data_IF_133238388611
#
_entry.id   IF_133238388611
#
_cell.length_a   1.000
_cell.length_b   1.000
_cell.length_c   1.000
_cell.angle_alpha   90.00
_cell.angle_beta   90.00
_cell.angle_gamma   90.00
#
_symmetry.space_group_name_H-M   'P 1'
#
loop_
_entity.id
_entity.type
_entity.pdbx_description
1 polymer ?
#
# COMPACT_ATOMS: atom_id res chain seq x y z
N UNK A 1 -2.93 -4.71 33.37
CA UNK A 1 -2.09 -4.42 33.54
C UNK A 1 -2.28 -2.53 33.99
N UNK A 2 -1.66 -2.29 35.20
CA UNK A 2 -1.39 -0.89 35.46
C UNK A 2 0.08 -0.39 35.63
N UNK A 3 0.26 0.19 34.28
CA UNK A 3 1.62 0.42 34.28
C UNK A 3 1.31 1.98 34.41
N UNK A 4 2.54 2.07 35.33
CA UNK A 4 2.67 3.82 35.60
C UNK A 4 3.37 4.66 34.96
N UNK A 5 4.50 4.11 33.74
CA UNK A 5 5.04 4.14 33.03
C UNK A 5 5.07 4.14 31.87
N UNK A 6 5.73 5.08 30.77
CA UNK A 6 5.72 4.57 29.03
C UNK A 6 6.83 3.28 28.66
N UNK A 7 7.39 3.24 29.87
CA UNK A 7 8.57 1.84 29.81
C UNK A 7 8.02 0.22 30.25
N UNK A 8 7.12 0.62 31.06
CA UNK A 8 6.33 -0.59 31.81
C UNK A 8 5.19 -0.96 30.40
N UNK A 9 4.68 0.26 29.78
CA UNK A 9 3.59 -0.29 29.02
C UNK A 9 4.83 -1.08 27.55
N UNK A 10 5.73 -0.67 27.48
CA UNK A 10 6.80 -1.44 26.18
C UNK A 10 6.93 -2.34 26.43
N UNK A 11 7.58 -2.57 28.05
CA UNK A 11 8.44 -4.00 28.63
C UNK A 11 7.17 -5.00 28.65
N UNK A 12 5.80 -4.72 28.86
CA UNK A 12 4.42 -5.39 28.99
C UNK A 12 4.35 -6.72 28.38
N UNK A 13 5.14 -6.82 27.40
CA UNK A 13 5.04 -8.47 26.41
C UNK A 13 3.93 -8.93 26.27
N UNK A 14 2.62 -8.08 26.28
CA UNK A 14 1.63 -8.22 25.62
C UNK A 14 0.89 -6.90 24.83
N UNK A 15 -0.06 -7.03 24.33
CA UNK A 15 -0.80 -5.95 23.14
C UNK A 15 -1.39 -5.30 24.40
N UNK A 16 -1.61 -3.84 24.74
CA UNK A 16 -2.16 -3.44 25.62
C UNK A 16 -3.40 -2.84 25.50
N UNK A 17 -3.74 -2.62 23.78
CA UNK A 17 -4.96 -1.69 23.50
C UNK A 17 -5.48 -3.20 22.81
N UNK A 18 -6.38 -3.15 23.14
CA UNK A 18 -7.44 -4.58 22.27
C UNK A 18 -8.70 -4.29 23.11
N UNK A 19 -10.01 -4.55 22.74
CA UNK A 19 -11.12 -5.10 22.45
C UNK A 19 -11.32 -5.53 24.10
N UNK A 20 -12.60 -5.20 24.32
CA UNK A 20 -12.98 -6.24 25.96
C UNK A 20 -13.19 -7.79 25.12
N UNK A 21 -13.37 -8.81 25.82
CA UNK A 21 -13.93 -10.31 25.36
C UNK A 21 -15.01 -10.02 24.32
N UNK A 22 -15.88 -9.39 24.66
CA UNK A 22 -17.50 -8.90 23.98
C UNK A 22 -17.30 -8.39 22.73
N UNK A 23 -16.33 -7.19 22.42
CA UNK A 23 -16.21 -6.56 21.57
C UNK A 23 -15.65 -7.11 20.36
N UNK A 24 -14.49 -7.83 20.97
CA UNK A 24 -13.86 -8.60 20.28
C UNK A 24 -14.64 -9.57 19.49
N UNK A 25 -15.20 -10.58 20.22
CA UNK A 25 -16.00 -11.35 19.23
C UNK A 25 -17.19 -10.81 18.14
N UNK A 26 -17.94 -9.70 18.59
CA UNK A 26 -18.42 -9.08 17.54
C UNK A 26 -17.56 -8.41 17.07
N UNK A 27 -16.50 -7.66 16.69
CA UNK A 27 -16.12 -7.11 15.75
C UNK A 27 -15.34 -8.48 15.03
N UNK A 28 -14.74 -9.80 15.11
CA UNK A 28 -14.71 -10.53 14.44
C UNK A 28 -15.61 -11.49 13.81
N UNK A 29 -17.41 -11.25 14.18
CA UNK A 29 -18.37 -11.86 13.62
C UNK A 29 -18.41 -10.58 12.33
N UNK A 30 -18.58 -9.27 12.87
CA UNK A 30 -18.54 -8.31 11.58
C UNK A 30 -17.32 -8.43 10.81
N UNK A 31 -16.43 -8.52 10.77
CA UNK A 31 -15.32 -8.94 9.77
C UNK A 31 -15.61 -10.35 9.10
N UNK A 32 -16.44 -11.56 9.38
CA UNK A 32 -16.52 -12.51 8.62
C UNK A 32 -17.35 -12.63 7.99
N UNK A 33 -18.47 -11.16 8.00
CA UNK A 33 -19.49 -11.11 7.18
C UNK A 33 -19.24 -10.21 6.05
N UNK A 34 -18.41 -9.09 6.74
CA UNK A 34 -17.94 -8.15 5.71
C UNK A 34 -16.99 -9.16 4.36
N UNK A 35 -16.19 -9.66 5.07
CA UNK A 35 -15.07 -10.55 4.11
C UNK A 35 -15.84 -11.30 3.57
N UNK A 36 -17.08 -12.04 3.22
CA UNK A 36 -17.58 -12.89 2.79
C UNK A 36 -18.36 -12.07 1.67
N UNK A 37 -18.87 -10.98 1.87
CA UNK A 37 -20.25 -9.88 1.26
C UNK A 37 -19.66 -9.29 0.41
N UNK A 38 -18.43 -8.33 0.81
CA UNK A 38 -17.96 -7.49 0.52
C UNK A 38 -16.91 -7.28 0.13
N UNK A 39 -15.81 -7.38 0.78
CA UNK A 39 -14.66 -7.44 0.22
C UNK A 39 -13.89 -8.55 -0.63
N UNK A 40 -14.72 -8.97 -1.11
CA UNK A 40 -14.41 -10.69 -2.06
C UNK A 40 -15.47 -10.08 -3.27
N UNK A 41 -16.26 -9.48 -3.06
CA UNK A 41 -17.30 -9.17 -4.27
C UNK A 41 -16.60 -9.20 -5.90
N UNK A 42 -16.95 -9.76 -6.86
CA UNK A 42 -16.37 -9.73 -7.61
C UNK A 42 -15.90 -8.16 -8.62
N UNK A 43 -16.98 -7.43 -8.14
CA UNK A 43 -15.97 -5.86 -8.48
C UNK A 43 -15.22 -5.26 -8.12
N UNK A 44 -15.16 -5.36 -6.43
CA UNK A 44 -13.84 -5.05 -5.92
C UNK A 44 -12.65 -5.74 -5.83
N UNK A 45 -13.25 -7.17 -6.49
CA UNK A 45 -11.43 -8.20 -7.09
C UNK A 45 -11.08 -7.37 -7.89
N UNK A 46 -12.27 -7.07 -8.94
CA UNK A 46 -11.73 -6.46 -10.18
C UNK A 46 -10.98 -5.29 -10.34
N UNK A 47 -11.68 -4.44 -9.50
CA UNK A 47 -10.75 -2.91 -9.31
C UNK A 47 -9.32 -2.96 -8.90
N UNK A 48 -9.53 -4.30 -7.66
CA UNK A 48 -8.24 -4.37 -7.03
C UNK A 48 -7.34 -4.84 -8.50
N UNK A 49 -7.83 -5.87 -9.38
CA UNK A 49 -6.50 -6.37 -10.19
C UNK A 49 -5.63 -5.44 -10.65
N UNK A 50 -7.28 -4.54 -11.50
CA UNK A 50 -6.82 -3.18 -12.13
C UNK A 50 -5.79 -2.33 -11.52
N UNK A 51 -5.74 -2.26 -10.50
CA UNK A 51 -5.23 -1.41 -9.07
C UNK A 51 -3.38 -2.06 -9.35
N UNK A 52 -3.21 -3.29 -9.36
CA UNK A 52 -2.19 -4.00 -8.94
C UNK A 52 -1.60 -4.36 -9.78
N UNK A 53 -2.03 -4.05 -11.44
CA UNK A 53 -2.10 -4.00 -12.86
C UNK A 53 -0.87 -2.56 -13.24
N UNK A 54 -1.82 -1.31 -12.78
CA UNK A 54 -0.79 0.02 -12.21
C UNK A 54 0.11 -0.17 -11.71
N UNK A 55 0.14 -0.16 -10.53
CA UNK A 55 1.66 -0.50 -9.43
C UNK A 55 2.18 -0.78 -10.20
N UNK A 56 2.69 -2.30 -10.66
CA UNK A 56 3.40 -3.01 -10.83
C UNK A 56 3.74 -2.58 -12.44
N UNK A 57 3.17 -1.47 -13.39
CA UNK A 57 3.28 -1.29 -14.85
C UNK A 57 4.81 0.23 -14.34
N UNK A 58 4.23 0.95 -13.21
CA UNK A 58 4.45 1.77 -13.03
C UNK A 58 5.68 1.52 -12.04
N UNK A 59 5.92 0.19 -11.70
CA UNK A 59 7.20 -0.07 -11.00
C UNK A 59 8.44 -0.13 -12.20
N UNK A 60 7.90 -1.09 -13.15
CA UNK A 60 8.93 -1.90 -14.01
C UNK A 60 9.39 -0.53 -14.76
N UNK A 61 8.40 0.26 -15.26
CA UNK A 61 8.74 1.46 -15.51
C UNK A 61 10.04 2.19 -15.21
N UNK A 62 9.26 2.86 -14.23
CA UNK A 62 10.29 3.77 -12.89
C UNK A 62 11.58 3.11 -12.85
N UNK A 63 11.78 1.55 -12.37
CA UNK A 63 12.85 0.75 -12.46
C UNK A 63 14.30 0.19 -13.16
N UNK A 64 12.99 0.36 -15.11
CA UNK A 64 13.86 0.26 -15.67
C UNK A 64 14.73 1.88 -16.42
N UNK A 65 13.60 3.12 -16.21
CA UNK A 65 14.25 4.18 -16.83
C UNK A 65 13.72 5.37 -15.36
N UNK A 66 14.77 5.25 -14.18
CA UNK A 66 14.70 6.40 -13.07
C UNK A 66 14.37 7.72 -13.76
N UNK A 67 14.51 8.22 -14.99
CA UNK A 67 14.37 9.62 -15.59
C UNK A 67 13.26 10.24 -15.95
N UNK A 68 11.98 8.37 -15.47
CA UNK A 68 10.55 8.76 -16.33
C UNK A 68 9.61 9.05 -14.69
N UNK A 69 10.97 9.22 -13.42
CA UNK A 69 10.41 9.98 -12.69
C UNK A 69 10.48 11.31 -11.99
N UNK A 70 9.42 11.66 -10.92
CA UNK A 70 9.55 13.72 -11.03
C UNK A 70 10.77 14.01 -10.83
N UNK A 71 11.47 15.02 -10.92
CA UNK A 71 12.74 15.32 -10.10
C UNK A 71 12.57 15.67 -8.88
N UNK A 72 13.73 15.31 -8.19
CA UNK A 72 13.93 15.21 -6.69
C UNK A 72 13.54 13.59 -6.17
N UNK A 73 13.48 12.95 -7.25
CA UNK A 73 12.93 11.26 -6.83
C UNK A 73 13.87 10.24 -7.49
N UNK A 74 14.25 10.76 -8.86
CA UNK A 74 15.53 9.99 -9.61
C UNK A 74 16.98 10.29 -9.44
N UNK A 75 17.18 11.24 -8.18
CA UNK A 75 18.69 11.52 -8.01
C UNK A 75 19.40 10.56 -8.27
N UNK A 76 20.39 10.36 -8.72
CA UNK A 76 21.48 9.37 -8.05
C UNK A 76 20.89 8.18 -8.45
N UNK A 77 19.48 7.64 -8.72
CA UNK A 77 18.92 6.37 -9.33
C UNK A 77 20.06 5.70 -10.38
N UNK A 78 20.44 6.12 -11.22
CA UNK A 78 20.94 5.68 -12.67
C UNK A 78 22.06 5.03 -12.61
N UNK A 79 22.77 5.23 -11.22
CA UNK A 79 24.11 4.67 -10.36
C UNK A 79 24.19 3.87 -9.78
N UNK A 80 22.39 3.28 -9.01
CA UNK A 80 22.60 3.17 -7.78
C UNK A 80 22.20 1.53 -7.51
N UNK A 81 22.60 1.05 -7.05
CA UNK A 81 22.66 -0.88 -7.12
C UNK A 81 21.07 -1.15 -6.71
N UNK A 82 21.06 -2.15 -7.74
CA UNK A 82 19.41 -2.19 -8.08
C UNK A 82 18.43 -2.83 -6.64
N UNK A 83 19.08 -2.74 -5.33
CA UNK A 83 18.22 -2.78 -3.63
C UNK A 83 17.63 -1.54 -3.31
N UNK A 84 18.85 -1.01 -3.75
CA UNK A 84 18.52 0.90 -3.60
C UNK A 84 17.77 1.65 -4.27
N UNK A 85 17.62 1.20 -5.64
CA UNK A 85 16.72 1.40 -6.71
C UNK A 85 15.31 1.03 -6.83
N UNK A 86 15.02 -0.39 -6.29
CA UNK A 86 13.92 -0.94 -6.16
C UNK A 86 13.48 0.15 -5.20
N UNK A 87 13.89 0.15 -4.16
CA UNK A 87 13.38 0.42 -2.30
C UNK A 87 12.98 1.64 -2.53
N UNK A 88 13.71 2.73 -3.37
CA UNK A 88 13.58 4.28 -3.75
C UNK A 88 12.30 4.61 -4.89
N UNK A 89 11.83 3.35 -5.81
CA UNK A 89 10.56 3.19 -6.56
C UNK A 89 9.68 3.09 -5.95
N UNK A 90 9.90 1.63 -4.97
CA UNK A 90 8.29 1.43 -3.79
C UNK A 90 8.28 2.67 -3.00
N UNK A 91 9.15 3.49 -2.29
CA UNK A 91 8.55 4.44 -1.42
C UNK A 91 8.20 5.47 -2.36
N UNK A 92 8.34 6.20 -3.79
CA UNK A 92 7.53 7.13 -4.70
C UNK A 92 6.06 6.57 -4.50
N UNK A 93 6.18 5.27 -5.01
CA UNK A 93 4.95 4.14 -5.63
C UNK A 93 4.05 4.60 -4.00
N UNK A 94 4.42 3.95 -3.11
CA UNK A 94 3.70 3.93 -1.83
C UNK A 94 3.53 5.58 -1.39
N UNK A 95 4.02 6.83 -1.71
CA UNK A 95 3.66 8.00 -1.37
C UNK A 95 2.75 8.85 -2.66
N UNK A 96 2.26 7.82 -2.98
CA UNK A 96 1.06 8.35 -4.05
C UNK A 96 -0.19 8.68 -3.77
N UNK A 97 -1.11 8.80 -4.10
CA UNK A 97 -2.58 9.12 -4.09
C UNK A 97 -3.07 8.20 -5.37
N UNK A 98 -4.38 7.46 -5.35
CA UNK A 98 -4.56 6.85 -6.52
C UNK A 98 -5.03 7.40 -7.57
N UNK A 99 -5.24 9.39 -7.44
CA UNK A 99 -5.79 9.78 -8.61
C UNK A 99 -4.07 9.86 -9.01
N UNK A 100 -2.44 10.63 -8.51
CA UNK A 100 -1.54 10.52 -8.68
C UNK A 100 -1.34 9.26 -9.54
N UNK A 101 -1.56 8.23 -9.03
CA UNK A 101 -0.52 6.78 -9.81
C UNK A 101 -1.55 6.45 -10.68
N UNK A 102 -2.81 6.94 -11.21
CA UNK A 102 -3.68 6.87 -12.56
C UNK A 102 -3.43 7.81 -13.44
N UNK A 103 -2.98 9.09 -13.02
CA UNK A 103 -2.36 10.16 -13.96
C UNK A 103 -0.83 9.81 -14.80
N UNK A 104 -0.25 9.45 -13.66
CA UNK A 104 0.99 8.75 -14.13
C UNK A 104 0.98 7.44 -15.35
N UNK A 105 -0.02 6.94 -14.62
CA UNK A 105 0.19 6.15 -15.64
C UNK A 105 -0.35 6.13 -17.37
N UNK A 106 -1.70 6.98 -16.95
CA UNK A 106 -1.80 7.77 -18.20
C UNK A 106 -0.99 8.35 -18.99
N UNK A 107 -0.35 9.03 -18.58
CA UNK A 107 0.96 9.66 -18.79
C UNK A 107 1.87 8.90 -19.80
N UNK A 108 2.21 7.69 -19.13
CA UNK A 108 3.43 6.82 -19.91
C UNK A 108 3.01 5.28 -20.32
N UNK A 109 1.87 5.30 -20.17
CA UNK A 109 1.02 4.34 -20.95
C UNK A 109 -0.12 4.42 -21.58
N UNK A 110 -0.27 3.75 -23.33
CA UNK A 110 -1.44 4.33 -23.99
C UNK A 110 -2.64 3.75 -23.31
N UNK A 111 -2.85 2.70 -22.34
CA UNK A 111 -4.22 1.89 -22.05
C UNK A 111 -4.12 1.87 -20.26
N UNK A 112 -4.84 2.75 -19.70
CA UNK A 112 -4.88 2.82 -18.53
C UNK A 112 -6.25 2.01 -18.19
N UNK A 113 -6.01 0.77 -16.79
CA UNK A 113 -7.02 0.58 -16.59
C UNK A 113 -8.29 1.24 -15.49
N UNK A 114 -9.82 1.19 -16.04
CA UNK A 114 -10.50 2.05 -15.41
C UNK A 114 -11.02 1.17 -14.02
N UNK A 115 -10.97 1.96 -13.24
CA UNK A 115 -11.07 1.49 -11.74
C UNK A 115 -12.66 2.40 -11.55
N UNK A 116 -13.15 2.66 -11.99
CA UNK A 116 -14.78 3.43 -12.24
C UNK A 116 -15.17 4.84 -11.33
#
# INVERSE_FOLDING_TARGET
>A
LKPDSADAVRAAGETMVTFSAEMAAAEKELKAFLYKHLYRHAEVMRVRADAEQIVRDLFDVYFADPRAMPDGWREGLDRAQDRIKARSVADFLAGMTDTYALKEHRRLFDHTPDLG
#
